data_IF_324357439777
#
_entry.id   IF_324357439777
#
_cell.length_a   1.000
_cell.length_b   1.000
_cell.length_c   1.000
_cell.angle_alpha   90.00
_cell.angle_beta   90.00
_cell.angle_gamma   90.00
#
_symmetry.space_group_name_H-M   'P 1'
#
loop_
_entity.id
_entity.type
_entity.pdbx_description
1 polymer ?
#
# COMPACT_ATOMS: atom_id res chain seq x y z
N UNK A 1 -27.96 7.76 -30.00
CA UNK A 1 -26.50 7.90 -29.54
C UNK A 1 -26.18 8.08 -28.19
N UNK A 2 -26.30 6.45 -27.03
CA UNK A 2 -26.55 7.05 -26.19
C UNK A 2 -25.77 5.48 -25.32
N UNK A 3 -25.00 4.94 -26.02
CA UNK A 3 -24.05 3.43 -25.79
C UNK A 3 -22.33 3.47 -26.12
N UNK A 4 -21.56 4.20 -25.61
CA UNK A 4 -20.21 4.09 -25.35
C UNK A 4 -19.93 4.57 -23.95
N UNK A 5 -20.78 4.91 -23.25
CA UNK A 5 -19.86 5.78 -21.76
C UNK A 5 -20.04 4.47 -20.53
N UNK A 6 -20.83 3.26 -20.71
CA UNK A 6 -21.03 2.73 -19.80
C UNK A 6 -20.22 1.03 -20.08
N UNK A 7 -19.06 1.06 -20.72
CA UNK A 7 -18.23 0.47 -21.24
C UNK A 7 -16.62 0.27 -20.28
N UNK A 8 -16.92 1.57 -19.34
CA UNK A 8 -15.59 2.58 -18.64
C UNK A 8 -15.32 2.02 -17.38
N UNK A 9 -14.39 1.02 -16.85
CA UNK A 9 -13.54 0.64 -15.93
C UNK A 9 -14.20 -0.53 -15.07
N UNK A 10 -14.47 -1.54 -15.00
CA UNK A 10 -14.72 -2.56 -14.24
C UNK A 10 -13.23 -2.73 -13.60
N UNK A 11 -12.71 -1.24 -12.47
CA UNK A 11 -12.14 -1.07 -11.57
C UNK A 11 -11.72 -2.40 -10.47
N UNK A 12 -10.90 -3.34 -11.04
CA UNK A 12 -10.64 -4.51 -9.86
C UNK A 12 -9.90 -3.78 -8.84
N UNK A 13 -10.53 -3.45 -7.70
CA UNK A 13 -9.81 -3.59 -6.25
C UNK A 13 -9.48 -4.55 -5.85
N UNK A 14 -8.03 -4.87 -5.29
CA UNK A 14 -8.05 -6.18 -4.69
C UNK A 14 -7.28 -5.58 -3.56
N UNK A 15 -8.19 -5.80 -2.27
CA UNK A 15 -7.55 -5.23 -0.78
C UNK A 15 -6.22 -6.06 -0.65
N UNK A 16 -5.40 -6.00 0.12
CA UNK A 16 -4.68 -6.80 0.72
C UNK A 16 -3.99 -6.56 2.12
N UNK A 17 -3.17 -7.11 2.97
CA UNK A 17 -2.27 -7.07 4.17
C UNK A 17 -1.29 -7.39 3.48
N UNK A 18 -0.54 -6.63 4.07
CA UNK A 18 1.08 -6.27 3.88
C UNK A 18 1.78 -6.21 5.52
N UNK A 19 2.47 -6.46 5.87
CA UNK A 19 3.89 -6.25 6.86
C UNK A 19 4.42 -4.76 6.90
N UNK A 20 4.99 -4.45 7.66
CA UNK A 20 6.01 -3.05 7.74
C UNK A 20 7.34 -4.02 8.24
N UNK A 21 8.41 -4.59 7.37
CA UNK A 21 9.44 -5.28 8.50
C UNK A 21 10.80 -4.65 8.30
N UNK A 22 10.90 -5.15 9.63
CA UNK A 22 12.68 -4.49 9.87
C UNK A 22 13.37 -5.77 9.43
N UNK A 23 15.07 -5.04 9.10
CA UNK A 23 15.65 -6.62 8.86
C UNK A 23 15.88 -7.93 9.13
N UNK A 24 15.43 -8.15 10.88
CA UNK A 24 15.87 -8.86 11.81
C UNK A 24 14.27 -9.85 11.41
N UNK A 25 13.00 -9.46 11.34
CA UNK A 25 11.83 -9.95 11.12
C UNK A 25 12.11 -10.49 9.59
N UNK A 26 12.79 -9.89 8.63
CA UNK A 26 13.06 -10.63 7.11
C UNK A 26 14.24 -11.44 7.49
N UNK A 27 15.39 -11.33 8.04
CA UNK A 27 16.13 -12.65 8.23
C UNK A 27 15.36 -13.55 8.94
N UNK A 28 14.51 -13.61 9.38
CA UNK A 28 14.17 -14.52 10.44
C UNK A 28 13.23 -15.64 9.48
N UNK A 29 12.22 -14.52 8.35
CA UNK A 29 11.44 -15.09 7.32
C UNK A 29 12.02 -15.74 6.42
N UNK A 30 13.01 -14.98 5.83
CA UNK A 30 13.89 -15.64 4.83
C UNK A 30 14.76 -15.06 4.89
N UNK A 31 16.11 -15.35 4.89
CA UNK A 31 17.92 -15.01 5.19
C UNK A 31 18.11 -14.49 3.97
N UNK A 32 18.02 -15.29 2.99
CA UNK A 32 18.43 -15.02 1.49
C UNK A 32 17.46 -13.56 0.60
N UNK A 33 16.81 -13.60 1.27
CA UNK A 33 16.33 -11.96 1.14
C UNK A 33 16.61 -11.04 2.20
N UNK A 34 16.85 -11.45 3.11
CA UNK A 34 17.94 -10.02 4.06
C UNK A 34 19.11 -10.19 3.16
N UNK A 35 19.87 -10.86 3.40
CA UNK A 35 20.99 -11.30 2.73
C UNK A 35 21.31 -9.63 1.18
N UNK A 36 20.21 -9.89 0.38
CA UNK A 36 20.14 -8.93 -0.99
C UNK A 36 19.63 -7.95 -0.57
N UNK A 37 18.78 -7.46 0.52
CA UNK A 37 17.68 -6.17 1.01
C UNK A 37 19.50 -5.25 0.82
N UNK A 38 19.43 -4.09 0.63
CA UNK A 38 19.72 -2.90 0.89
C UNK A 38 19.17 -1.91 1.49
N UNK A 39 18.29 -2.30 2.31
CA UNK A 39 17.03 -1.37 3.62
C UNK A 39 17.08 -1.89 4.57
N UNK A 40 17.19 -1.47 5.70
CA UNK A 40 16.75 -1.97 6.63
C UNK A 40 15.27 -2.32 7.32
N UNK A 41 14.38 -1.47 6.81
CA UNK A 41 13.17 -1.79 6.60
C UNK A 41 12.64 -1.53 4.95
N UNK A 42 11.36 -3.18 5.44
CA UNK A 42 10.99 -3.20 3.78
C UNK A 42 8.97 -3.69 3.97
N UNK A 43 8.56 -3.06 2.95
CA UNK A 43 6.41 -3.49 2.86
C UNK A 43 6.39 -4.83 2.39
N UNK A 44 6.04 -5.26 2.73
CA UNK A 44 5.45 -6.83 2.46
C UNK A 44 4.45 -6.98 1.86
N UNK A 45 4.30 -7.77 0.93
CA UNK A 45 2.80 -7.88 0.22
C UNK A 45 2.78 -9.36 -0.80
N UNK A 46 1.96 -10.00 -1.13
CA UNK A 46 1.42 -10.64 -1.46
C UNK A 46 1.25 -10.00 -3.23
N UNK A 47 2.13 -11.52 -4.27
CA UNK A 47 1.60 -10.51 -5.47
C UNK A 47 1.29 -12.04 -6.12
N UNK A 48 1.27 -12.22 -7.83
CA UNK A 48 0.92 -13.28 -8.65
C UNK A 48 2.00 -12.85 -9.81
N UNK A 49 2.32 -14.65 -10.16
CA UNK A 49 3.81 -13.76 -10.98
C UNK A 49 3.34 -12.78 -12.06
N UNK A 50 1.83 -12.57 -12.63
CA UNK A 50 2.07 -12.03 -13.68
C UNK A 50 2.25 -10.55 -13.24
N UNK A 51 1.81 -10.32 -12.06
CA UNK A 51 2.19 -8.58 -11.29
C UNK A 51 3.27 -8.35 -11.37
N UNK A 52 4.30 -9.37 -10.60
CA UNK A 52 5.68 -9.06 -11.03
C UNK A 52 6.79 -9.20 -11.59
N UNK A 53 6.36 -9.90 -12.91
CA UNK A 53 6.84 -9.53 -13.80
C UNK A 53 6.68 -8.57 -14.72
N UNK A 54 5.43 -7.20 -14.11
CA UNK A 54 5.61 -6.26 -14.49
C UNK A 54 6.04 -5.34 -14.15
N UNK A 55 6.61 -5.77 -12.42
CA UNK A 55 7.48 -4.99 -12.02
C UNK A 55 8.61 -4.54 -12.30
N UNK A 56 8.91 -5.89 -12.76
CA UNK A 56 10.84 -6.14 -12.75
C UNK A 56 11.01 -5.85 -14.50
N UNK A 57 9.98 -5.65 -15.11
CA UNK A 57 10.18 -5.72 -16.57
C UNK A 57 11.28 -4.34 -17.34
N UNK A 58 11.68 -4.56 -17.55
CA UNK A 58 12.61 -3.27 -18.56
C UNK A 58 11.59 -2.45 -19.49
N UNK A 59 10.79 -3.25 -19.85
CA UNK A 59 9.60 -3.04 -21.12
C UNK A 59 8.80 -2.13 -20.80
N UNK A 60 8.25 -2.40 -19.25
CA UNK A 60 6.95 -1.71 -18.85
C UNK A 60 7.74 -0.57 -17.93
N UNK A 61 6.83 0.69 -18.58
CA UNK A 61 7.38 1.91 -17.65
C UNK A 61 6.93 1.54 -16.27
N UNK A 62 7.90 2.02 -15.29
CA UNK A 62 7.13 2.16 -14.04
C UNK A 62 7.38 3.51 -13.21
N UNK A 63 6.58 4.03 -12.49
CA UNK A 63 6.86 5.25 -11.47
C UNK A 63 6.48 5.16 -10.34
N UNK A 64 7.14 5.54 -9.43
CA UNK A 64 6.88 5.67 -8.15
C UNK A 64 6.62 7.21 -7.50
N UNK A 65 5.40 7.34 -6.39
CA UNK A 65 5.57 8.16 -6.19
C UNK A 65 4.78 8.13 -4.52
N UNK A 66 5.01 8.97 -3.65
CA UNK A 66 4.44 8.81 -2.20
C UNK A 66 3.91 10.18 -1.49
N UNK A 67 2.60 10.04 -1.06
CA UNK A 67 2.13 11.42 -0.60
C UNK A 67 1.69 10.63 0.72
N UNK A 68 1.43 11.94 1.48
CA UNK A 68 0.64 11.43 2.74
C UNK A 68 -0.68 11.96 3.24
N UNK A 69 -1.85 11.83 3.13
CA UNK A 69 -3.11 11.51 3.61
C UNK A 69 -3.45 12.14 5.54
N UNK A 70 -3.81 13.32 5.81
CA UNK A 70 -4.09 13.28 7.06
C UNK A 70 -5.21 12.64 6.84
N UNK A 71 -5.66 11.62 8.01
CA UNK A 71 -7.23 11.15 8.33
C UNK A 71 -8.02 12.13 9.36
N UNK A 72 -9.16 11.95 9.72
CA UNK A 72 -10.42 12.54 10.54
C UNK A 72 -9.26 12.41 11.96
N UNK A 73 -9.30 11.47 12.22
CA UNK A 73 -8.72 10.94 13.61
C UNK A 73 -7.45 11.40 13.60
N UNK A 74 -6.62 12.37 12.80
CA UNK A 74 -5.50 12.71 13.07
C UNK A 74 -4.29 11.94 12.85
N UNK A 75 -4.77 10.83 12.64
CA UNK A 75 -3.27 9.26 11.93
C UNK A 75 -2.97 10.14 10.17
N UNK A 76 -2.21 9.99 10.31
CA UNK A 76 -1.11 10.20 9.15
C UNK A 76 -0.85 9.14 8.38
N UNK A 77 -1.12 9.14 6.97
CA UNK A 77 -0.94 7.71 6.04
C UNK A 77 -0.08 8.30 4.77
N UNK A 78 0.98 7.32 4.93
CA UNK A 78 1.96 7.77 3.95
C UNK A 78 1.08 6.49 2.85
N UNK A 79 0.85 7.09 1.38
CA UNK A 79 1.04 6.09 0.29
C UNK A 79 1.69 6.39 -0.79
N UNK A 80 2.41 5.35 -1.06
CA UNK A 80 3.43 4.79 -1.96
C UNK A 80 2.29 4.36 -2.61
N UNK A 81 1.74 4.94 -4.15
CA UNK A 81 1.30 4.74 -5.26
C UNK A 81 2.93 4.20 -6.27
N UNK A 82 3.08 3.14 -6.94
CA UNK A 82 3.66 2.40 -7.85
C UNK A 82 2.56 2.19 -9.09
N UNK A 83 3.08 2.81 -10.58
CA UNK A 83 2.26 2.14 -11.42
C UNK A 83 3.33 1.87 -11.95
N UNK A 84 2.46 0.65 -13.39
CA UNK A 84 3.47 -0.36 -14.49
C UNK A 84 2.61 -0.74 -15.61
N UNK A 85 2.47 -0.15 -16.52
CA UNK A 85 1.75 -0.43 -17.52
C UNK A 85 0.18 0.04 -16.96
N UNK A 86 -0.87 -0.33 -17.09
CA UNK A 86 -2.09 -0.51 -16.56
C UNK A 86 -2.64 -0.48 -15.31
N UNK A 87 -1.62 -0.96 -14.91
CA UNK A 87 -1.52 -1.68 -13.24
C UNK A 87 -1.48 -0.31 -11.97
N UNK A 88 -1.75 -0.54 -10.88
CA UNK A 88 -1.18 0.26 -9.88
C UNK A 88 -1.55 -0.27 -8.88
N UNK A 89 -0.37 -0.22 -7.64
CA UNK A 89 -0.34 -0.70 -6.24
C UNK A 89 -0.71 0.86 -5.51
N UNK A 90 -1.14 0.69 -4.76
CA UNK A 90 -1.09 1.65 -2.98
C UNK A 90 -0.83 1.14 -2.11
N UNK A 91 0.04 1.06 -1.38
CA UNK A 91 0.84 1.20 -0.41
C UNK A 91 1.06 1.59 0.90
N UNK A 92 -0.26 1.30 1.98
CA UNK A 92 -0.43 2.26 2.74
C UNK A 92 0.02 1.87 4.28
N UNK A 93 1.33 2.90 4.45
CA UNK A 93 1.86 2.67 5.94
C UNK A 93 0.80 3.85 6.52
N UNK A 94 0.30 3.51 7.76
CA UNK A 94 -0.20 4.46 8.88
C UNK A 94 1.06 4.75 9.83
N UNK A 95 1.53 6.19 9.70
CA UNK A 95 2.19 6.61 11.03
C UNK A 95 1.53 6.58 11.89
N UNK A 96 1.95 5.30 12.82
CA UNK A 96 1.64 5.12 14.21
C UNK A 96 2.71 4.70 15.37
N UNK A 97 3.43 4.48 14.58
CA UNK A 97 4.97 4.01 15.77
C UNK A 97 6.41 4.45 15.29
N UNK A 98 7.19 4.47 15.76
CA UNK A 98 8.44 4.58 15.63
C UNK A 98 9.26 3.76 14.31
N UNK A 99 8.66 2.75 14.15
CA UNK A 99 8.99 1.86 12.93
C UNK A 99 8.44 2.40 11.56
N UNK A 100 7.38 2.44 11.23
CA UNK A 100 6.61 3.42 10.68
C UNK A 100 7.35 4.84 9.98
N UNK A 101 7.56 5.27 11.48
CA UNK A 101 8.54 6.78 11.18
C UNK A 101 10.01 6.84 10.92
N UNK A 102 10.90 6.05 11.11
CA UNK A 102 12.08 5.13 10.84
C UNK A 102 12.43 4.81 9.59
N UNK A 103 11.13 4.12 9.02
CA UNK A 103 11.09 3.51 7.55
C UNK A 103 10.96 5.04 6.39
N UNK A 104 9.73 5.60 7.09
CA UNK A 104 9.90 6.95 6.05
C UNK A 104 11.04 7.94 5.70
N UNK A 105 11.90 7.64 7.28
CA UNK A 105 12.72 8.28 7.05
C UNK A 105 14.24 7.79 6.27
N UNK A 106 13.91 6.65 6.03
CA UNK A 106 15.07 5.78 4.96
C UNK A 106 14.24 6.06 3.92
N UNK A 107 13.13 6.10 3.30
CA UNK A 107 12.68 6.35 2.28
C UNK A 107 12.92 7.68 1.42
N UNK A 108 13.08 8.80 2.69
CA UNK A 108 13.06 9.84 1.93
C UNK A 108 14.72 10.06 1.84
N UNK A 109 15.77 9.74 2.99
CA UNK A 109 17.15 9.41 2.29
C UNK A 109 17.51 9.32 0.96
N UNK A 110 16.66 7.89 1.27
CA UNK A 110 17.38 6.83 -0.33
C UNK A 110 16.59 7.39 -1.58
N UNK A 111 15.33 8.27 -1.36
CA UNK A 111 14.34 8.26 -2.66
C UNK A 111 14.38 7.36 -3.20
N UNK A 112 14.03 5.75 -2.33
CA UNK A 112 13.21 4.25 -2.77
C UNK A 112 12.52 4.00 -1.83
N UNK A 113 11.50 3.35 -2.14
CA UNK A 113 11.31 2.54 -1.10
C UNK A 113 11.68 0.60 -1.92
N UNK A 114 11.68 -0.43 -0.87
CA UNK A 114 12.53 -1.51 -0.73
C UNK A 114 10.91 -2.26 -0.70
N UNK A 115 10.65 -3.35 -1.44
CA UNK A 115 9.68 -3.90 -0.96
C UNK A 115 10.01 -5.85 -1.15
N UNK A 116 9.52 -6.96 0.39
CA UNK A 116 9.69 -7.77 -0.18
C UNK A 116 8.14 -8.41 -0.38
N UNK A 117 7.89 -8.65 -1.81
CA UNK A 117 6.99 -9.34 -2.49
C UNK A 117 7.04 -10.82 -2.18
N UNK A 118 6.37 -11.44 -1.83
CA UNK A 118 5.52 -13.17 -1.65
C UNK A 118 4.84 -13.36 -2.94
N UNK A 119 5.73 -13.94 -3.58
CA UNK A 119 5.11 -14.33 -4.99
C UNK A 119 4.03 -15.77 -4.93
N UNK A 120 2.56 -15.65 -4.87
CA UNK A 120 2.02 -16.85 -4.27
C UNK A 120 1.80 -18.19 -5.04
N UNK A 121 2.05 -17.86 -6.11
CA UNK A 121 2.01 -19.14 -7.60
C UNK A 121 3.58 -20.09 -7.44
N UNK A 122 4.48 -19.19 -6.54
CA UNK A 122 6.37 -19.75 -6.60
C UNK A 122 6.57 -20.20 -5.18
N UNK A 123 5.80 -19.61 -4.36
CA UNK A 123 6.25 -19.23 -2.78
C UNK A 123 7.55 -18.97 -2.55
N UNK A 124 8.06 -18.04 -3.49
CA UNK A 124 9.06 -17.17 -3.76
C UNK A 124 9.14 -15.53 -2.69
N UNK A 125 10.40 -15.53 -2.51
CA UNK A 125 10.63 -13.86 -1.95
C UNK A 125 10.96 -13.08 -2.79
N UNK A 126 10.94 -12.14 -3.31
CA UNK A 126 11.64 -11.18 -4.38
C UNK A 126 11.68 -9.89 -3.74
N UNK A 127 12.51 -9.53 -3.70
CA UNK A 127 12.77 -8.03 -3.18
C UNK A 127 12.94 -7.00 -4.37
N UNK A 128 12.35 -5.89 -4.33
CA UNK A 128 11.98 -5.15 -5.20
C UNK A 128 12.44 -3.55 -4.74
N UNK A 129 12.95 -2.88 -5.64
CA UNK A 129 13.20 -1.35 -5.20
C UNK A 129 12.78 -0.71 -6.11
N UNK A 130 12.17 0.30 -5.48
CA UNK A 130 11.64 1.48 -6.89
C UNK A 130 11.65 2.68 -6.46
N UNK A 131 12.33 3.45 -7.17
CA UNK A 131 12.28 5.16 -7.46
C UNK A 131 11.07 5.98 -6.34
N UNK A 132 11.01 6.48 -6.01
CA UNK A 132 9.90 7.39 -5.33
C UNK A 132 10.28 8.87 -5.50
N UNK A 133 9.19 9.41 -6.51
CA UNK A 133 8.99 10.88 -6.44
C UNK A 133 8.14 11.17 -5.13
N UNK A 134 9.27 11.72 -4.43
CA UNK A 134 8.59 12.62 -2.72
C UNK A 134 8.75 13.92 -3.03
N UNK A 135 6.70 14.75 -2.34
CA UNK A 135 6.99 16.01 -2.38
C UNK A 135 7.87 16.34 -1.39
N UNK A 136 8.25 17.80 -1.28
CA UNK A 136 8.96 18.26 -0.20
C UNK A 136 9.81 17.70 0.93
N UNK A 137 11.10 16.91 1.03
CA UNK A 137 11.68 15.87 1.76
C UNK A 137 11.19 16.90 3.21
N UNK A 138 11.68 18.04 3.58
CA UNK A 138 11.73 18.25 4.82
C UNK A 138 10.03 18.58 5.52
N UNK A 139 8.72 19.13 4.88
CA UNK A 139 7.85 19.13 4.68
C UNK A 139 7.25 17.86 5.24
N UNK A 140 7.53 16.46 4.80
CA UNK A 140 6.96 15.29 5.05
C UNK A 140 6.96 15.06 6.37
N UNK A 141 8.21 14.77 7.35
CA UNK A 141 8.71 14.90 8.61
C UNK A 141 7.95 14.99 9.41
N UNK A 142 7.88 16.67 9.65
CA UNK A 142 6.90 17.44 9.86
C UNK A 142 5.78 17.06 10.15
N UNK A 143 4.95 16.78 8.95
CA UNK A 143 3.29 16.19 9.69
C UNK A 143 3.27 15.20 10.31
N UNK A 144 4.19 14.42 10.27
CA UNK A 144 4.42 13.10 10.46
C UNK A 144 4.85 12.38 12.33
N UNK A 145 5.74 14.06 12.67
CA UNK A 145 5.99 13.50 14.01
C UNK A 145 5.44 14.12 15.41
N UNK A 146 4.14 13.72 15.16
CA UNK A 146 3.01 13.58 16.16
C UNK A 146 1.99 12.46 15.43
N UNK A 147 1.72 11.38 16.03
CA UNK A 147 0.67 10.12 15.57
C UNK A 147 -0.21 9.97 16.75
N UNK A 148 -1.73 10.23 16.49
CA UNK A 148 -2.28 10.02 18.31
C UNK A 148 -2.41 8.67 18.12
N UNK A 149 -2.78 8.51 19.62
CA UNK A 149 -2.89 7.29 19.97
C UNK A 149 -4.57 6.91 20.11
N UNK A 150 -4.59 5.85 18.84
CA UNK A 150 -6.09 5.82 19.06
C UNK A 150 -6.34 4.82 19.45
N UNK A 151 -7.75 4.11 20.16
CA UNK A 151 -8.27 2.73 20.20
C UNK A 151 -8.39 2.06 19.42
N UNK A 152 -7.58 0.57 19.51
CA UNK A 152 -7.98 -0.41 18.56
C UNK A 152 -9.77 -0.12 17.82
N UNK A 153 -10.62 0.04 18.33
CA UNK A 153 -11.80 -0.15 17.32
C UNK A 153 -11.88 1.40 16.39
N UNK A 154 -11.21 2.58 16.75
CA UNK A 154 -11.19 3.93 15.94
C UNK A 154 -10.11 3.31 15.20
N UNK A 155 -8.84 2.22 15.34
CA UNK A 155 -8.31 2.60 13.91
C UNK A 155 -8.80 1.73 13.00
N UNK A 156 -9.49 0.58 13.36
CA UNK A 156 -10.59 -0.12 12.08
C UNK A 156 -11.06 0.93 11.13
N UNK A 157 -11.99 1.95 12.05
CA UNK A 157 -12.61 2.76 11.96
C UNK A 157 -12.12 3.76 10.60
N UNK A 158 -11.05 4.35 11.32
CA UNK A 158 -10.44 5.48 10.66
C UNK A 158 -9.39 4.93 9.52
N UNK A 159 -8.88 3.36 9.71
CA UNK A 159 -8.64 2.67 8.40
C UNK A 159 -9.32 2.32 7.26
N UNK A 160 -10.67 1.91 7.87
CA UNK A 160 -11.39 1.84 6.31
C UNK A 160 -12.44 3.00 5.75
N UNK A 161 -12.33 4.10 6.55
CA UNK A 161 -12.80 5.47 6.07
C UNK A 161 -11.37 6.13 4.68
N UNK A 162 -10.23 6.15 5.57
CA UNK A 162 -8.79 6.31 4.35
C UNK A 162 -9.18 5.33 3.41
N UNK A 163 -9.01 3.75 3.19
CA UNK A 163 -9.08 2.59 2.49
C UNK A 163 -10.04 3.38 1.15
N UNK A 164 -11.41 3.79 1.70
CA UNK A 164 -12.54 4.28 0.45
C UNK A 164 -12.26 5.11 -0.12
N UNK A 165 -11.67 6.24 0.55
CA UNK A 165 -10.86 7.38 0.25
C UNK A 165 -10.32 7.21 -1.02
N UNK A 166 -8.97 6.11 -0.57
CA UNK A 166 -8.40 6.25 -1.42
C UNK A 166 -8.64 5.15 -2.94
N UNK A 167 -9.46 4.50 -2.41
CA UNK A 167 -10.31 3.70 -3.22
C UNK A 167 -10.95 4.33 -4.49
N UNK A 168 -11.40 5.35 -4.12
CA UNK A 168 -12.46 6.41 -5.53
C UNK A 168 -11.96 6.78 -6.30
N UNK A 169 -12.38 6.37 -7.54
CA UNK A 169 -11.90 6.61 -9.18
C UNK A 169 -11.46 8.22 -9.05
N UNK A 170 -11.91 9.34 -8.67
CA UNK A 170 -11.24 10.38 -8.58
C UNK A 170 -10.04 10.41 -8.19
N UNK A 171 -9.65 9.36 -7.09
CA UNK A 171 -8.24 9.57 -6.13
C UNK A 171 -7.31 8.74 -7.46
N UNK A 172 -8.22 7.28 -7.84
CA UNK A 172 -7.23 6.69 -8.65
C UNK A 172 -6.97 7.41 -9.60
N UNK A 173 -7.65 8.16 -10.94
CA UNK A 173 -6.69 8.65 -12.39
C UNK A 173 -5.94 9.52 -12.42
N UNK A 174 -5.09 9.67 -11.31
CA UNK A 174 -3.57 10.97 -11.22
C UNK A 174 -3.35 10.63 -10.38
N UNK A 175 -2.24 9.08 -10.03
CA UNK A 175 -1.39 9.26 -9.01
C UNK A 175 -0.21 9.47 -9.74
N UNK A 176 -0.33 9.03 -11.20
CA UNK A 176 1.35 9.90 -11.80
C UNK A 176 0.92 10.19 -13.35
N UNK A 177 1.50 11.12 -13.94
CA UNK A 177 1.21 11.66 -15.00
C UNK A 177 1.75 10.54 -16.20
N UNK A 178 0.90 10.26 -17.39
CA UNK A 178 1.39 9.36 -18.60
C UNK A 178 0.45 8.09 -18.19
N UNK A 179 0.80 7.25 -17.24
CA UNK A 179 -0.36 6.38 -16.81
C UNK A 179 -1.89 6.16 -17.13
N UNK A 180 -2.37 4.83 -18.01
CA UNK A 180 -4.16 4.49 -18.31
C UNK A 180 -3.81 3.45 -16.89
N UNK A 181 -4.35 3.70 -15.89
CA UNK A 181 -4.93 2.58 -14.90
C UNK A 181 -6.32 2.00 -15.69
N UNK A 182 -6.09 0.67 -15.34
CA UNK A 182 -7.20 -0.36 -15.25
C UNK A 182 -7.15 -1.40 -14.17
N UNK A 183 -6.21 -1.44 -13.57
CA UNK A 183 -6.49 -2.39 -12.31
C UNK A 183 -5.65 -1.96 -10.75
N UNK A 184 -5.92 -1.58 -9.68
CA UNK A 184 -6.19 -1.47 -8.80
C UNK A 184 -5.84 -2.26 -7.77
N UNK A 185 -4.09 -2.29 -6.92
CA UNK A 185 -4.36 -2.69 -5.75
C UNK A 185 -3.75 -2.15 -4.75
N UNK A 186 -4.78 -2.35 -3.56
CA UNK A 186 -4.49 -1.67 -2.37
C UNK A 186 -3.92 -2.44 -1.47
N UNK A 187 -2.90 -2.09 -0.54
CA UNK A 187 -1.74 -2.86 0.83
C UNK A 187 -1.91 -1.85 1.36
N UNK A 188 -2.64 -2.36 2.67
CA UNK A 188 -2.05 -2.06 4.00
C UNK A 188 -1.45 -2.85 4.63
N UNK A 189 -0.10 -1.65 4.97
CA UNK A 189 0.87 -2.45 6.11
C UNK A 189 0.77 -1.72 7.20
N UNK A 190 -0.71 -2.34 8.21
CA UNK A 190 -0.67 -2.41 9.37
C UNK A 190 -0.35 -3.51 10.06
N UNK A 191 0.67 -3.54 10.91
CA UNK A 191 0.17 -5.14 11.37
C UNK A 191 -0.88 -5.90 12.88
N UNK A 192 -0.94 -4.33 13.29
CA UNK A 192 -2.44 -4.48 14.19
C UNK A 192 -3.40 -5.07 13.17
N UNK A 193 -3.97 -4.69 11.47
CA UNK A 193 -4.84 -5.19 11.07
C UNK A 193 -4.64 -6.47 10.55
N UNK A 194 -3.32 -6.74 10.10
CA UNK A 194 -2.84 -8.35 9.54
C UNK A 194 -3.35 -9.08 10.45
N UNK A 195 -2.87 -8.71 12.37
CA UNK A 195 -3.38 -9.42 12.74
C UNK A 195 -5.02 -9.92 13.15
N UNK A 196 -5.76 -9.10 12.80
CA UNK A 196 -6.80 -9.23 13.12
C UNK A 196 -7.40 -9.96 11.93
N UNK A 197 -7.49 -9.56 10.84
CA UNK A 197 -7.49 -10.01 9.86
C UNK A 197 -7.17 -11.64 9.13
N UNK A 198 -6.46 -12.26 9.83
CA UNK A 198 -5.04 -13.49 9.62
C UNK A 198 -6.32 -14.46 9.93
N UNK A 199 -7.69 -14.50 10.26
CA UNK A 199 -8.62 -15.25 9.86
C UNK A 199 -8.89 -15.72 8.17
N UNK A 200 -8.48 -15.00 7.14
CA UNK A 200 -8.07 -15.48 5.87
C UNK A 200 -7.61 -14.15 5.29
N UNK A 201 -6.83 -14.44 4.36
CA UNK A 201 -6.37 -14.01 3.25
C UNK A 201 -7.37 -14.04 2.08
N UNK A 202 -8.71 -13.84 1.94
CA UNK A 202 -9.57 -13.72 1.37
C UNK A 202 -9.16 -12.23 0.77
N UNK A 203 -9.19 -12.32 -0.68
CA UNK A 203 -9.38 -11.34 -1.59
C UNK A 203 -10.95 -10.65 -1.23
N UNK A 204 -11.02 -9.51 -0.09
CA UNK A 204 -12.12 -8.75 -0.32
C UNK A 204 -12.39 -8.18 -1.21
N UNK A 205 -13.05 -8.84 -2.03
CA UNK A 205 -13.60 -7.33 -3.20
C UNK A 205 -14.73 -6.82 -2.44
N UNK A 206 -14.43 -5.39 -2.12
CA UNK A 206 -15.04 -4.65 -1.53
C UNK A 206 -16.32 -4.16 -2.37
N UNK A 207 -17.75 -5.19 -2.34
CA UNK A 207 -18.99 -5.06 -2.77
C UNK A 207 -19.63 -3.36 -1.93
N UNK A 208 -20.47 -2.90 -2.86
CA UNK A 208 -20.74 -1.61 -2.04
C UNK A 208 -21.61 -1.84 -0.86
N UNK A 209 -22.39 -3.06 -0.68
CA UNK A 209 -22.85 -3.73 0.02
C UNK A 209 -22.77 -3.93 1.43
N UNK A 210 -21.43 -4.85 1.28
CA UNK A 210 -20.72 -5.34 2.42
C UNK A 210 -20.07 -4.36 3.60
N UNK A 211 -19.75 -2.86 3.14
CA UNK A 211 -19.99 -1.92 3.59
C UNK A 211 -21.15 -1.52 4.63
N UNK A 212 -22.07 -1.46 4.39
CA UNK A 212 -23.16 -1.11 5.57
C UNK A 212 -23.19 -2.31 6.39
N UNK A 213 -22.95 -3.50 6.22
CA UNK A 213 -23.06 -4.22 7.66
C UNK A 213 -21.79 -4.29 8.62
N UNK A 214 -20.51 -3.89 8.34
CA UNK A 214 -19.62 -3.45 9.03
C UNK A 214 -19.93 -1.75 9.85
N UNK A 215 -20.75 -1.27 9.27
CA UNK A 215 -21.41 0.22 9.70
C UNK A 215 -22.50 -0.22 10.92
N UNK A 216 -23.14 -1.02 10.65
CA UNK A 216 -24.33 -2.00 11.79
C UNK A 216 -23.37 -2.51 12.85
N UNK A 217 -22.31 -2.90 13.00
CA UNK A 217 -22.15 -3.07 14.48
C UNK A 217 -21.71 -1.85 15.04
N UNK A 218 -22.14 -0.77 14.52
CA UNK A 218 -21.49 0.39 15.45
C UNK A 218 -23.02 1.17 15.54
N UNK A 219 -23.98 0.79 16.14
CA UNK A 219 -25.00 1.13 16.42
C UNK A 219 -25.48 0.50 18.14
#
# INVERSE_FOLDING_TARGET
MKDQTNQMFTLLQQLRCGGLLDRVELASASPDAAARSPSDYLLEFTAVEKEIRRLESGFVPIGGRMTVFPSRAGVMYCVLTVQSGSMQWRHIVPMSDSRSYNWLEEVIAKRMATFACHVLDTGKVNILQLGMNLPQDDGLLRLVEEWPELAPEDKVIDCAVMLRSLASLEAIGTAIEGFIVQEVNLVVHWPWLAQQIAGEPEIVKLDESDIDDYARIVH
#
